data_IF_388725214078
#
_entry.id   IF_388725214078
#
_cell.length_a   1.000
_cell.length_b   1.000
_cell.length_c   1.000
_cell.angle_alpha   90.00
_cell.angle_beta   90.00
_cell.angle_gamma   90.00
#
_symmetry.space_group_name_H-M   'P 1'
#
loop_
_entity.id
_entity.type
_entity.pdbx_description
1 polymer ?
#
# COMPACT_ATOMS: atom_id res chain seq x y z
N UNK A 1 -1.83 28.94 -140.70
CA UNK A 1 -0.55 29.63 -139.64
C UNK A 1 -1.47 30.13 -138.47
N UNK A 2 -2.64 29.66 -138.54
CA UNK A 2 -3.96 30.03 -137.06
C UNK A 2 -3.54 29.05 -136.00
N UNK A 3 -2.89 28.02 -136.09
CA UNK A 3 -2.71 26.75 -135.22
C UNK A 3 -1.44 27.10 -134.57
N UNK A 4 -0.45 27.57 -135.22
CA UNK A 4 0.80 27.86 -134.38
C UNK A 4 0.71 28.90 -133.61
N UNK A 5 -0.15 29.99 -133.92
CA UNK A 5 -0.68 31.27 -132.76
C UNK A 5 -1.56 30.38 -131.66
N UNK A 6 -2.18 29.57 -131.63
CA UNK A 6 -3.25 29.23 -130.48
C UNK A 6 -2.50 28.22 -129.77
N UNK A 7 -1.08 27.61 -130.39
CA UNK A 7 -0.52 26.70 -129.37
C UNK A 7 0.98 27.41 -128.86
N UNK A 8 1.31 28.42 -129.75
CA UNK A 8 1.89 29.48 -128.45
C UNK A 8 1.50 30.24 -127.37
N UNK A 9 -0.21 30.50 -127.75
CA UNK A 9 -1.26 31.82 -126.11
C UNK A 9 -1.50 29.89 -125.39
N UNK A 10 -1.48 28.97 -125.65
CA UNK A 10 -2.00 27.98 -124.56
C UNK A 10 -0.57 27.46 -123.96
N UNK A 11 0.70 27.45 -124.25
CA UNK A 11 1.73 27.23 -123.83
C UNK A 11 2.27 28.69 -122.80
N UNK A 12 1.99 30.08 -123.37
CA UNK A 12 1.74 30.90 -122.15
C UNK A 12 0.63 30.56 -121.06
N UNK A 13 -0.19 30.81 -121.38
CA UNK A 13 -1.28 30.25 -120.19
C UNK A 13 -1.28 29.49 -119.46
N UNK A 14 -0.29 28.33 -120.05
CA UNK A 14 -0.51 27.03 -119.24
C UNK A 14 1.48 27.70 -118.14
N UNK A 15 2.13 28.26 -118.68
CA UNK A 15 3.41 29.15 -118.18
C UNK A 15 3.14 30.07 -116.78
N UNK A 16 1.62 30.50 -117.03
CA UNK A 16 1.19 32.06 -116.51
C UNK A 16 0.67 31.42 -115.12
N UNK A 17 -0.41 30.16 -115.30
CA UNK A 17 -1.18 29.40 -114.55
C UNK A 17 -0.04 28.26 -113.13
N UNK A 18 1.09 28.25 -114.66
CA UNK A 18 2.45 27.22 -113.00
C UNK A 18 3.15 28.51 -112.77
N UNK A 19 3.41 29.59 -112.42
CA UNK A 19 3.63 30.70 -112.27
C UNK A 19 2.57 31.54 -110.93
N UNK A 20 1.69 31.50 -111.05
CA UNK A 20 0.60 31.46 -109.94
C UNK A 20 0.52 30.19 -108.86
N UNK A 21 0.57 29.36 -109.28
CA UNK A 21 0.58 27.77 -109.01
C UNK A 21 1.57 28.15 -108.11
N UNK A 22 2.85 28.44 -108.60
CA UNK A 22 4.49 28.58 -107.35
C UNK A 22 4.13 29.60 -106.54
N UNK A 23 3.80 31.11 -107.11
CA UNK A 23 3.75 32.20 -106.00
C UNK A 23 2.67 31.77 -104.66
N UNK A 24 1.45 30.74 -105.12
CA UNK A 24 0.73 30.42 -104.09
C UNK A 24 1.53 29.69 -103.38
N UNK A 25 1.85 28.68 -104.08
CA UNK A 25 2.89 27.64 -102.85
C UNK A 25 4.10 28.68 -101.99
N UNK A 26 4.39 29.31 -102.34
CA UNK A 26 5.60 30.36 -102.18
C UNK A 26 4.54 30.89 -100.63
N UNK A 27 4.29 31.47 -100.52
CA UNK A 27 3.20 32.27 -100.23
C UNK A 27 2.61 31.35 -98.95
N UNK A 28 2.49 30.20 -98.92
CA UNK A 28 2.09 29.10 -97.84
C UNK A 28 3.06 29.09 -97.83
N UNK A 29 4.37 28.53 -97.87
CA UNK A 29 5.58 27.87 -97.04
C UNK A 29 6.30 29.22 -96.09
N UNK A 30 5.96 30.56 -96.81
CA UNK A 30 6.55 31.79 -96.11
C UNK A 30 5.41 32.01 -94.80
N UNK A 31 4.10 31.62 -95.11
CA UNK A 31 3.04 31.11 -93.82
C UNK A 31 3.72 30.63 -92.73
N UNK A 32 3.74 29.15 -93.68
CA UNK A 32 4.38 27.51 -92.53
C UNK A 32 5.68 28.36 -91.96
N UNK A 33 6.50 29.00 -92.30
CA UNK A 33 8.08 29.02 -92.15
C UNK A 33 7.54 30.51 -90.70
N UNK A 34 6.60 31.65 -91.03
CA UNK A 34 6.45 32.40 -90.09
C UNK A 34 5.64 32.01 -88.82
N UNK A 35 4.86 30.60 -88.84
CA UNK A 35 4.33 30.23 -87.91
C UNK A 35 5.08 29.49 -87.05
N UNK A 36 6.00 28.43 -87.77
CA UNK A 36 6.79 27.68 -87.08
C UNK A 36 7.80 28.43 -86.42
N UNK A 37 8.42 29.49 -86.89
CA UNK A 37 9.21 30.75 -86.02
C UNK A 37 8.63 31.34 -84.65
N UNK A 38 7.31 31.33 -84.79
CA UNK A 38 6.68 31.80 -83.60
C UNK A 38 6.64 30.43 -82.36
N UNK A 39 5.99 29.24 -82.94
CA UNK A 39 5.96 27.97 -82.33
C UNK A 39 7.37 27.88 -81.36
N UNK A 40 8.48 27.56 -82.51
CA UNK A 40 9.67 27.96 -82.01
C UNK A 40 10.35 28.66 -81.09
N UNK A 41 10.46 30.11 -80.81
CA UNK A 41 10.30 30.70 -79.87
C UNK A 41 9.46 30.64 -78.76
N UNK A 42 8.18 30.44 -78.60
CA UNK A 42 7.09 30.00 -77.62
C UNK A 42 7.80 28.78 -76.80
N UNK A 43 8.27 27.77 -77.58
CA UNK A 43 8.81 26.80 -77.19
C UNK A 43 10.27 26.88 -76.52
N UNK A 44 10.75 27.74 -76.95
CA UNK A 44 12.35 28.12 -76.69
C UNK A 44 12.21 29.16 -75.48
N UNK A 45 10.79 29.81 -74.74
CA UNK A 45 10.41 30.44 -73.76
C UNK A 45 9.73 29.73 -72.84
N UNK A 46 9.17 28.69 -73.08
CA UNK A 46 8.64 27.80 -72.08
C UNK A 46 10.05 26.86 -71.90
N UNK A 47 10.78 26.52 -72.90
CA UNK A 47 12.16 25.92 -71.72
C UNK A 47 13.16 26.55 -70.85
N UNK A 48 13.02 27.83 -70.84
CA UNK A 48 14.18 28.83 -70.19
C UNK A 48 12.96 28.88 -69.02
N UNK A 49 11.84 28.92 -69.06
CA UNK A 49 10.82 28.71 -67.58
C UNK A 49 11.03 27.70 -66.75
N UNK A 50 10.72 26.39 -67.78
CA UNK A 50 11.08 25.26 -66.88
C UNK A 50 12.32 25.10 -66.45
N UNK A 51 13.57 25.65 -67.00
CA UNK A 51 14.55 25.17 -66.65
C UNK A 51 14.94 26.38 -65.18
N UNK A 52 14.53 27.42 -65.40
CA UNK A 52 13.85 28.49 -64.36
C UNK A 52 13.78 27.37 -63.14
N UNK A 53 12.32 26.91 -62.86
CA UNK A 53 11.82 26.35 -62.17
C UNK A 53 12.52 25.44 -61.19
N UNK A 54 13.29 24.24 -62.69
CA UNK A 54 13.94 23.55 -62.12
C UNK A 54 15.40 23.76 -61.48
N UNK A 55 15.55 25.06 -61.59
CA UNK A 55 16.94 25.19 -60.47
C UNK A 55 16.58 25.94 -59.59
N UNK A 56 15.10 26.50 -59.29
CA UNK A 56 14.54 26.98 -57.95
C UNK A 56 14.12 25.63 -57.13
N UNK A 57 13.77 24.66 -57.58
CA UNK A 57 13.04 23.39 -57.38
C UNK A 57 14.20 23.02 -56.43
N UNK A 58 15.48 22.42 -57.12
CA UNK A 58 16.64 21.96 -56.98
C UNK A 58 17.51 22.46 -55.79
N UNK A 59 17.65 24.19 -55.33
CA UNK A 59 17.85 24.86 -54.58
C UNK A 59 17.19 24.53 -53.42
N UNK A 60 15.72 24.65 -53.42
CA UNK A 60 14.71 24.31 -51.95
C UNK A 60 15.43 23.07 -51.82
N UNK A 61 15.13 21.97 -53.01
CA UNK A 61 15.87 20.49 -52.41
C UNK A 61 16.93 20.57 -51.31
N UNK A 62 17.87 21.14 -51.10
CA UNK A 62 19.53 21.33 -51.06
C UNK A 62 19.27 22.21 -49.40
N UNK A 63 18.62 23.26 -49.75
CA UNK A 63 17.67 23.71 -48.34
C UNK A 63 16.98 22.52 -47.23
N UNK A 64 16.18 21.59 -48.02
CA UNK A 64 15.42 20.64 -47.20
C UNK A 64 16.48 19.78 -46.65
N UNK A 65 17.19 19.27 -47.65
CA UNK A 65 18.10 18.46 -46.95
C UNK A 65 19.16 18.58 -45.78
N UNK A 66 20.02 20.12 -45.96
CA UNK A 66 20.84 20.81 -44.94
C UNK A 66 19.65 21.05 -43.37
N UNK A 67 18.52 21.39 -43.38
CA UNK A 67 17.70 21.18 -42.44
C UNK A 67 17.35 19.79 -41.89
N UNK A 68 17.32 18.88 -42.75
CA UNK A 68 16.97 17.30 -42.28
C UNK A 68 18.49 16.86 -41.29
N UNK A 69 19.25 17.58 -42.03
CA UNK A 69 20.89 16.96 -41.38
C UNK A 69 20.82 18.05 -40.11
N UNK A 70 20.41 18.86 -40.39
CA UNK A 70 20.78 19.76 -38.78
C UNK A 70 19.42 19.47 -38.10
N UNK A 71 18.53 18.97 -38.00
CA UNK A 71 17.42 18.54 -36.75
C UNK A 71 17.81 17.26 -36.72
N UNK A 72 17.68 16.23 -37.66
CA UNK A 72 18.72 14.84 -37.09
C UNK A 72 20.16 14.76 -35.79
N UNK A 73 20.70 15.94 -36.03
CA UNK A 73 21.74 16.40 -35.30
C UNK A 73 21.50 16.58 -33.93
N UNK A 74 20.38 17.26 -33.99
CA UNK A 74 19.38 17.96 -32.60
C UNK A 74 18.95 17.27 -31.93
N UNK A 75 18.02 15.87 -32.90
CA UNK A 75 17.59 14.98 -31.73
C UNK A 75 17.90 13.52 -31.50
N UNK A 76 19.58 13.66 -32.04
CA UNK A 76 20.34 13.07 -31.36
C UNK A 76 20.90 13.63 -29.93
N UNK A 77 21.58 14.89 -30.20
CA UNK A 77 22.02 15.65 -28.79
C UNK A 77 21.02 15.36 -28.05
N UNK A 78 19.67 15.86 -28.07
CA UNK A 78 18.19 15.97 -27.05
C UNK A 78 18.37 14.72 -26.72
N UNK A 79 18.87 13.23 -27.41
CA UNK A 79 18.78 12.28 -26.67
C UNK A 79 19.87 11.66 -26.33
N UNK A 80 20.50 11.53 -26.46
CA UNK A 80 21.89 11.65 -25.72
C UNK A 80 21.70 12.34 -24.10
N UNK A 81 21.31 13.56 -23.99
CA UNK A 81 20.88 14.29 -23.49
C UNK A 81 19.38 13.77 -22.29
N UNK A 82 18.73 13.25 -22.65
CA UNK A 82 17.54 12.41 -21.87
C UNK A 82 18.38 10.88 -21.55
N UNK A 83 19.04 10.33 -22.20
CA UNK A 83 19.25 9.31 -21.42
C UNK A 83 20.27 9.70 -19.81
N UNK A 84 21.25 10.79 -20.08
CA UNK A 84 22.39 11.20 -19.17
C UNK A 84 20.75 11.52 -17.78
N UNK A 85 19.97 12.36 -17.93
CA UNK A 85 18.93 12.63 -16.93
C UNK A 85 18.22 11.88 -16.71
N UNK A 86 18.03 10.14 -17.47
CA UNK A 86 16.94 9.23 -16.74
C UNK A 86 18.64 9.11 -15.70
N UNK A 87 19.53 8.54 -16.06
CA UNK A 87 20.69 8.13 -15.37
C UNK A 87 20.67 8.79 -14.35
N UNK A 88 21.00 10.36 -13.84
CA UNK A 88 20.93 11.03 -13.21
C UNK A 88 19.43 10.85 -12.13
N UNK A 89 18.40 10.79 -13.01
CA UNK A 89 16.97 10.46 -11.83
C UNK A 89 17.23 9.61 -11.21
N UNK A 90 18.15 8.30 -11.55
CA UNK A 90 18.05 6.83 -11.17
C UNK A 90 18.94 6.89 -9.42
N UNK A 91 19.85 7.63 -9.57
CA UNK A 91 20.82 7.88 -9.08
C UNK A 91 20.41 8.87 -8.00
N UNK A 92 19.81 9.69 -7.79
CA UNK A 92 19.07 10.30 -7.11
C UNK A 92 17.97 9.77 -6.29
N UNK A 93 16.89 8.76 -7.06
CA UNK A 93 15.98 8.23 -6.06
C UNK A 93 16.80 7.11 -5.26
N UNK A 94 17.62 6.40 -5.92
CA UNK A 94 18.51 5.53 -4.91
C UNK A 94 19.06 6.34 -3.44
N UNK A 95 19.36 7.48 -3.87
CA UNK A 95 20.10 8.81 -2.75
C UNK A 95 18.96 8.93 -1.53
N UNK A 96 17.77 9.19 -2.54
CA UNK A 96 16.68 9.56 -1.52
C UNK A 96 16.33 8.54 -0.53
N UNK A 97 16.11 7.28 -1.22
CA UNK A 97 15.36 5.96 -0.70
C UNK A 97 16.73 5.80 0.55
N UNK A 98 18.08 5.59 0.11
CA UNK A 98 18.84 5.50 1.53
C UNK A 98 18.56 6.48 2.73
N UNK A 99 18.42 7.61 1.74
CA UNK A 99 18.76 8.83 3.42
C UNK A 99 17.19 8.70 4.06
N UNK A 100 15.99 8.42 3.12
CA UNK A 100 14.71 8.45 3.48
C UNK A 100 14.87 7.01 4.89
N UNK A 101 15.35 5.89 4.30
CA UNK A 101 15.89 5.10 5.27
C UNK A 101 16.21 4.88 6.61
N UNK A 102 17.55 5.89 6.32
CA UNK A 102 18.07 6.53 7.70
C UNK A 102 17.62 7.42 8.62
N UNK A 103 16.83 8.17 8.29
CA UNK A 103 15.83 9.11 8.56
C UNK A 103 15.13 8.36 9.60
N UNK A 104 14.30 7.18 8.55
CA UNK A 104 13.58 6.56 9.94
C UNK A 104 14.00 5.77 10.61
N UNK A 105 15.15 5.17 10.73
CA UNK A 105 16.37 4.35 11.48
C UNK A 105 16.19 5.26 12.54
N UNK A 106 16.87 6.79 12.17
CA UNK A 106 17.44 7.85 13.21
C UNK A 106 15.79 8.11 14.31
N UNK A 107 15.04 8.20 13.74
CA UNK A 107 13.39 8.45 14.31
C UNK A 107 12.92 7.37 15.26
N UNK A 108 13.27 5.92 14.80
CA UNK A 108 12.71 4.94 15.19
C UNK A 108 13.34 4.71 16.66
N UNK A 109 14.83 5.25 16.82
CA UNK A 109 15.88 4.69 17.33
C UNK A 109 15.89 6.39 18.69
N UNK A 110 15.00 7.57 18.19
CA UNK A 110 14.85 8.34 19.38
C UNK A 110 13.22 8.05 19.94
N UNK A 111 12.57 7.78 19.38
CA UNK A 111 11.39 6.88 19.76
C UNK A 111 11.63 5.82 21.00
N UNK A 112 12.15 5.16 20.70
CA UNK A 112 12.39 3.67 21.64
C UNK A 112 13.04 4.32 22.81
N UNK A 113 14.49 5.56 22.02
CA UNK A 113 15.53 5.84 23.43
C UNK A 113 14.61 6.49 24.54
N UNK A 114 13.42 7.73 23.59
CA UNK A 114 12.31 8.12 24.76
C UNK A 114 11.36 7.28 25.52
N UNK A 115 11.11 5.96 25.07
CA UNK A 115 10.47 5.21 25.54
C UNK A 115 11.25 4.50 26.63
N UNK A 116 12.36 3.99 26.39
CA UNK A 116 13.13 3.37 27.80
C UNK A 116 13.69 4.59 29.10
N UNK A 117 13.15 6.10 28.42
CA UNK A 117 13.81 6.77 29.03
C UNK A 117 13.02 6.65 30.77
N UNK A 118 13.94 7.06 31.86
CA UNK A 118 12.86 6.92 33.47
C UNK A 118 11.93 7.94 33.31
N UNK A 119 11.95 9.17 32.74
CA UNK A 119 11.17 9.89 32.76
C UNK A 119 9.65 9.49 32.17
N UNK A 120 9.78 9.06 30.73
CA UNK A 120 8.68 8.60 30.41
C UNK A 120 8.25 7.11 31.21
N UNK A 121 8.47 6.44 31.87
CA UNK A 121 8.28 5.60 32.22
C UNK A 121 7.57 5.75 33.91
N UNK A 122 8.11 6.85 34.54
CA UNK A 122 7.73 7.54 35.78
C UNK A 122 5.82 8.21 35.58
N UNK A 123 6.03 8.63 34.22
CA UNK A 123 4.75 9.84 33.83
C UNK A 123 3.46 8.80 33.28
N UNK A 124 4.47 7.58 32.55
CA UNK A 124 3.41 6.28 32.22
C UNK A 124 2.84 5.45 33.07
N UNK A 125 3.60 4.97 34.22
CA UNK A 125 3.06 4.58 35.54
C UNK A 125 2.20 5.36 36.23
N UNK A 126 2.85 6.80 36.35
CA UNK A 126 1.69 7.58 37.03
C UNK A 126 0.11 7.86 36.58
N UNK A 127 -0.05 8.24 35.19
CA UNK A 127 -1.39 8.18 34.56
C UNK A 127 -1.70 6.81 34.69
N UNK A 128 -1.31 5.79 33.84
CA UNK A 128 -1.92 4.51 34.48
C UNK A 128 -2.19 4.17 35.93
N UNK A 129 -1.53 4.78 37.04
CA UNK A 129 -2.19 4.35 38.38
C UNK A 129 -3.75 5.34 38.29
N UNK A 130 -3.93 7.06 38.05
CA UNK A 130 -4.61 7.38 38.25
C UNK A 130 -5.66 6.92 37.14
N UNK A 131 -5.62 6.63 35.99
CA UNK A 131 -6.83 5.69 34.99
C UNK A 131 -7.19 4.63 36.04
N UNK A 132 -6.06 3.85 36.52
CA UNK A 132 -6.59 2.49 37.44
C UNK A 132 -7.82 2.92 38.78
N UNK A 133 -7.02 4.17 39.37
CA UNK A 133 -8.21 4.39 40.44
C UNK A 133 -9.42 4.99 39.42
N UNK A 134 -9.41 5.50 38.97
CA UNK A 134 -10.54 6.39 38.08
C UNK A 134 -11.74 4.98 37.36
N UNK A 135 -11.20 4.05 37.23
CA UNK A 135 -11.79 3.02 36.90
C UNK A 135 -12.43 2.18 37.88
N UNK A 136 -11.50 2.28 38.84
CA UNK A 136 -12.05 1.76 39.85
C UNK A 136 -13.02 1.69 41.36
N UNK A 137 -13.79 3.18 40.71
CA UNK A 137 -14.78 3.98 41.26
C UNK A 137 -15.82 3.68 40.25
N UNK A 138 -16.18 3.05 38.98
CA UNK A 138 -16.93 2.70 38.44
C UNK A 138 -17.78 1.33 38.59
N UNK A 139 -19.03 1.11 38.46
CA UNK A 139 -19.42 -0.63 38.83
C UNK A 139 -18.96 -1.66 38.71
N UNK A 140 -18.38 -1.21 37.09
CA UNK A 140 -17.40 -3.04 36.63
C UNK A 140 -16.13 -2.74 37.09
N UNK A 141 -15.66 -2.19 37.65
CA UNK A 141 -14.22 -2.10 38.58
C UNK A 141 -14.45 -2.01 39.70
N UNK A 142 -15.34 -2.01 40.84
CA UNK A 142 -15.50 -2.51 41.80
C UNK A 142 -15.78 -3.52 41.83
N UNK A 143 -16.68 -4.31 40.84
CA UNK A 143 -17.04 -6.07 41.54
C UNK A 143 -16.30 -6.79 40.89
N UNK A 144 -15.22 -6.13 40.02
CA UNK A 144 -13.96 -7.12 39.60
C UNK A 144 -13.14 -6.95 40.63
N UNK A 145 -13.10 -5.72 41.25
CA UNK A 145 -11.82 -5.64 42.78
C UNK A 145 -12.54 -6.52 44.17
N UNK A 146 -13.63 -6.85 44.20
CA UNK A 146 -14.35 -7.56 45.08
C UNK A 146 -14.48 -9.32 44.58
N UNK A 147 -14.58 -9.28 43.72
CA UNK A 147 -14.57 -10.70 42.74
C UNK A 147 -12.37 -11.37 43.01
N UNK A 148 -11.80 -10.24 42.30
CA UNK A 148 -10.36 -10.65 42.89
C UNK A 148 -9.70 -11.10 44.19
N UNK A 149 -10.10 -10.07 44.84
CA UNK A 149 -9.94 -9.83 46.58
C UNK A 149 -10.21 -10.98 46.74
N UNK A 150 -11.69 -11.50 46.98
CA UNK A 150 -12.32 -12.78 47.13
C UNK A 150 -11.03 -14.19 46.80
N UNK A 151 -10.44 -14.10 45.70
CA UNK A 151 -10.11 -15.01 45.11
C UNK A 151 -8.87 -15.15 45.86
N UNK A 152 -8.60 -13.59 46.14
CA UNK A 152 -6.79 -13.23 46.70
C UNK A 152 -6.73 -13.87 48.61
N UNK A 153 -7.80 -13.30 48.80
CA UNK A 153 -8.43 -14.15 50.03
C UNK A 153 -8.26 -15.34 50.52
N UNK A 154 -9.25 -15.98 49.78
CA UNK A 154 -9.41 -17.55 49.64
C UNK A 154 -8.29 -18.31 49.45
N UNK A 155 -7.85 -17.83 48.44
CA UNK A 155 -5.78 -18.69 48.03
C UNK A 155 -4.84 -18.20 49.40
N UNK A 156 -4.44 -17.21 50.05
CA UNK A 156 -3.75 -17.34 50.67
C UNK A 156 -4.24 -18.42 52.32
N UNK A 157 -5.97 -17.80 52.67
CA UNK A 157 -6.15 -18.80 53.54
C UNK A 157 -6.08 -19.96 53.74
N UNK A 158 -6.22 -20.52 52.26
CA UNK A 158 -5.99 -22.27 52.09
C UNK A 158 -4.27 -21.98 52.41
N UNK A 159 -3.30 -21.53 51.73
CA UNK A 159 -2.37 -21.69 52.24
C UNK A 159 -1.82 -21.72 53.78
N UNK A 160 -2.46 -20.78 54.21
CA UNK A 160 -2.29 -20.54 55.52
C UNK A 160 -2.20 -21.98 56.40
N UNK A 161 -3.77 -22.46 56.01
CA UNK A 161 -4.26 -23.48 56.70
C UNK A 161 -3.15 -24.43 56.36
N UNK A 162 -2.70 -24.95 55.07
CA UNK A 162 -1.80 -26.02 54.85
C UNK A 162 -0.84 -25.17 55.82
N UNK A 163 -0.03 -24.52 55.93
CA UNK A 163 1.31 -24.03 56.64
C UNK A 163 1.03 -24.44 57.95
N UNK A 164 0.06 -24.63 58.81
CA UNK A 164 -0.74 -24.46 60.16
C UNK A 164 -0.95 -26.23 60.38
N UNK A 165 -1.07 -26.93 58.65
CA UNK A 165 -1.73 -28.60 58.73
C UNK A 165 0.14 -29.69 59.07
N UNK A 166 0.89 -28.66 58.09
CA UNK A 166 2.15 -29.34 58.10
C UNK A 166 3.21 -28.72 59.40
N UNK A 167 2.75 -27.77 59.87
CA UNK A 167 3.59 -27.72 61.19
C UNK A 167 2.85 -28.38 62.44
N UNK A 168 1.77 -28.77 62.41
CA UNK A 168 0.57 -30.15 63.36
C UNK A 168 1.55 -31.19 63.32
N UNK A 169 1.34 -31.68 61.58
CA UNK A 169 2.12 -33.10 61.58
C UNK A 169 3.80 -32.93 61.64
N UNK A 170 3.97 -32.32 62.15
CA UNK A 170 5.40 -32.22 62.42
C UNK A 170 6.19 -32.41 64.46
N UNK A 171 4.51 -31.96 64.76
CA UNK A 171 4.50 -32.01 66.22
C UNK A 171 4.78 -33.33 66.39
N UNK A 172 5.73 -33.86 68.27
CA UNK A 172 5.55 -35.25 68.30
C UNK A 172 4.65 -35.73 68.70
N UNK A 173 4.49 -36.76 68.56
CA UNK A 173 3.00 -38.00 69.32
C UNK A 173 2.88 -37.36 70.24
N UNK A 174 1.90 -36.81 70.74
CA UNK A 174 1.92 -36.36 72.06
C UNK A 174 1.90 -34.94 72.62
N UNK A 175 2.21 -33.96 71.93
CA UNK A 175 2.37 -32.43 72.23
C UNK A 175 0.42 -32.58 72.24
N UNK A 176 0.14 -31.47 73.00
CA UNK A 176 -1.42 -31.18 73.86
C UNK A 176 -1.30 -29.94 73.39
N UNK A 177 -2.54 -29.28 72.39
CA UNK A 177 -1.97 -27.58 72.02
C UNK A 177 -2.89 -26.91 73.36
N UNK A 178 -1.81 -26.30 73.77
CA UNK A 178 -2.75 -24.98 74.97
C UNK A 178 -3.57 -24.74 74.63
N UNK A 179 -4.90 -24.79 75.63
CA UNK A 179 -6.30 -24.41 75.35
C UNK A 179 -6.61 -22.58 74.99
N UNK A 180 -6.73 -21.83 74.15
CA UNK A 180 -6.87 -20.55 74.15
C UNK A 180 -8.08 -20.36 74.38
N UNK A 181 -8.80 -20.39 75.62
CA UNK A 181 -10.20 -19.49 75.67
C UNK A 181 -11.34 -20.04 75.32
N UNK A 182 -11.81 -21.02 75.64
CA UNK A 182 -12.79 -21.44 75.79
C UNK A 182 -13.81 -21.50 77.25
N UNK A 183 -14.89 -20.78 77.05
CA UNK A 183 -15.37 -20.52 78.79
C UNK A 183 -16.31 -21.80 78.98
N UNK A 184 -15.75 -22.92 80.19
CA UNK A 184 -16.35 -24.34 80.31
C UNK A 184 -17.71 -24.36 81.03
N UNK A 185 -18.74 -24.17 80.10
CA UNK A 185 -20.03 -24.64 79.80
C UNK A 185 -20.52 -24.99 78.93
N UNK A 186 -21.04 -26.55 78.34
CA UNK A 186 -22.57 -26.61 77.84
C UNK A 186 -22.70 -28.35 78.08
N UNK A 187 -23.33 -28.95 78.14
CA UNK A 187 -23.30 -30.43 78.54
C UNK A 187 -23.33 -31.42 77.05
N UNK A 188 -22.82 -32.46 76.99
CA UNK A 188 -23.06 -34.18 76.56
C UNK A 188 -24.43 -34.08 75.86
N UNK A 189 -24.93 -33.60 74.43
CA UNK A 189 -25.44 -34.84 74.46
C UNK A 189 -25.52 -34.93 72.30
N UNK A 190 -25.59 -36.23 72.66
CA UNK A 190 -25.89 -36.98 70.90
C UNK A 190 -24.94 -37.18 70.43
N UNK A 191 -24.30 -39.03 70.24
CA UNK A 191 -23.44 -39.22 69.71
C UNK A 191 -24.89 -39.31 68.25
N UNK A 192 -24.16 -39.08 67.30
CA UNK A 192 -25.06 -39.26 66.28
C UNK A 192 -23.43 -39.71 64.92
N UNK A 193 -23.73 -41.13 64.52
CA UNK A 193 -22.84 -41.32 63.40
C UNK A 193 -22.92 -41.02 62.25
N UNK A 194 -22.57 -40.75 60.87
CA UNK A 194 -22.99 -40.39 59.61
C UNK A 194 -23.43 -41.62 58.92
N UNK A 195 -24.59 -40.60 58.69
CA UNK A 195 -25.38 -42.04 57.50
C UNK A 195 -25.29 -41.16 56.22
N UNK A 196 -24.34 -42.17 54.83
CA UNK A 196 -24.53 -41.63 53.94
C UNK A 196 -25.92 -42.32 53.09
N UNK A 197 -26.24 -41.03 52.37
CA UNK A 197 -27.30 -41.41 51.51
C UNK A 197 -27.25 -40.70 49.97
N UNK A 198 -26.65 -41.39 49.27
CA UNK A 198 -27.09 -41.20 47.51
C UNK A 198 -28.63 -41.06 47.59
N UNK A 199 -28.78 -39.66 46.55
CA UNK A 199 -30.07 -39.44 46.34
C UNK A 199 -30.62 -39.28 44.93
N UNK A 200 -30.91 -39.17 44.22
CA UNK A 200 -30.80 -38.69 42.97
C UNK A 200 -31.77 -38.11 42.67
N UNK A 201 -32.25 -36.89 41.96
CA UNK A 201 -32.71 -36.45 40.90
C UNK A 201 -34.53 -36.03 41.04
N UNK A 202 -34.91 -34.87 40.82
CA UNK A 202 -36.16 -34.50 40.85
C UNK A 202 -35.91 -33.31 40.01
N UNK A 203 -36.78 -33.59 38.72
CA UNK A 203 -36.82 -32.50 37.53
C UNK A 203 -37.86 -31.91 37.60
N UNK A 204 -37.86 -30.22 37.58
CA UNK A 204 -38.95 -29.35 37.20
C UNK A 204 -38.65 -28.34 36.18
N UNK A 205 -38.71 -28.39 34.82
CA UNK A 205 -38.84 -27.76 34.11
C UNK A 205 -39.92 -26.41 34.14
N UNK A 206 -39.71 -25.09 34.10
CA UNK A 206 -40.54 -23.85 33.50
C UNK A 206 -39.62 -23.55 31.93
N UNK A 207 -39.84 -23.46 31.12
CA UNK A 207 -39.33 -23.35 29.99
C UNK A 207 -39.65 -22.25 29.21
N UNK A 208 -39.13 -21.07 28.70
CA UNK A 208 -39.49 -20.18 27.39
C UNK A 208 -38.39 -19.86 26.46
N UNK A 209 -37.69 -20.67 25.42
CA UNK A 209 -37.51 -20.23 24.18
C UNK A 209 -36.52 -19.24 23.32
N UNK A 210 -35.68 -19.01 23.02
CA UNK A 210 -35.72 -18.26 22.06
C UNK A 210 -34.05 -18.51 21.50
N UNK A 211 -33.65 -19.37 20.51
CA UNK A 211 -33.28 -19.05 19.01
C UNK A 211 -32.21 -18.19 18.60
N UNK A 212 -30.82 -18.33 18.18
CA UNK A 212 -30.57 -19.07 17.18
C UNK A 212 -29.28 -18.93 16.75
N UNK A 213 -28.47 -19.99 16.47
CA UNK A 213 -27.44 -21.16 15.47
C UNK A 213 -26.46 -19.54 14.96
N UNK A 214 -24.82 -19.79 15.16
CA UNK A 214 -24.34 -20.83 14.66
C UNK A 214 -22.96 -20.67 14.74
N UNK A 215 -22.15 -21.61 14.83
CA UNK A 215 -20.49 -21.20 14.44
C UNK A 215 -19.42 -22.65 15.15
N UNK A 216 -19.67 -23.89 14.60
CA UNK A 216 -18.66 -24.84 15.17
C UNK A 216 -17.67 -25.09 13.74
N UNK A 217 -16.50 -24.74 14.68
CA UNK A 217 -15.13 -25.42 14.12
C UNK A 217 -14.90 -26.25 15.02
N UNK A 218 -14.85 -27.71 14.67
CA UNK A 218 -14.04 -28.56 15.14
C UNK A 218 -13.14 -28.85 14.28
N UNK A 219 -11.66 -29.46 15.17
CA UNK A 219 -11.49 -30.61 14.73
C UNK A 219 -9.71 -30.62 15.68
N UNK A 220 -9.06 -31.35 16.49
CA UNK A 220 -8.09 -31.92 17.37
C UNK A 220 -6.69 -32.03 16.98
N UNK A 221 -5.96 -32.56 17.82
CA UNK A 221 -5.88 -33.42 18.80
C UNK A 221 -4.62 -32.93 20.15
N UNK A 222 -5.08 -33.54 21.14
CA UNK A 222 -4.39 -33.94 21.91
C UNK A 222 -2.89 -34.09 22.62
N UNK A 223 -2.40 -33.32 23.72
CA UNK A 223 -1.73 -33.85 24.55
C UNK A 223 -2.00 -33.30 25.75
N UNK A 224 -2.04 -34.44 26.46
CA UNK A 224 -2.58 -33.78 28.44
C UNK A 224 -0.85 -34.14 28.70
N UNK A 225 -0.60 -33.14 29.69
CA UNK A 225 0.52 -32.29 30.46
C UNK A 225 0.15 -31.42 31.52
N UNK A 226 0.42 -32.41 32.96
CA UNK A 226 -0.41 -31.92 34.23
C UNK A 226 0.40 -30.44 34.03
N UNK A 227 -0.64 -29.17 34.59
CA UNK A 227 -0.16 -28.83 35.23
C UNK A 227 -0.39 -27.77 36.36
N UNK A 228 0.24 -28.94 37.27
CA UNK A 228 0.04 -28.27 38.57
C UNK A 228 1.42 -28.06 39.13
N UNK A 229 1.29 -26.84 39.32
CA UNK A 229 1.96 -25.70 39.90
C UNK A 229 1.66 -23.80 39.49
N UNK A 230 0.76 -24.08 39.90
CA UNK A 230 0.48 -22.18 40.08
C UNK A 230 1.24 -21.56 41.41
N UNK A 231 2.19 -21.40 41.28
CA UNK A 231 3.09 -20.83 42.03
C UNK A 231 2.50 -19.41 42.63
N UNK A 232 1.85 -19.58 43.29
CA UNK A 232 1.09 -17.75 43.35
C UNK A 232 2.02 -16.97 44.66
N UNK A 233 2.91 -17.20 44.09
CA UNK A 233 4.12 -15.91 44.93
C UNK A 233 3.71 -14.14 44.49
N UNK A 234 3.01 -13.63 45.83
CA UNK A 234 2.62 -12.60 46.07
C UNK A 234 3.21 -12.24 47.32
N UNK A 235 4.45 -11.87 47.47
CA UNK A 235 4.75 -10.92 48.58
C UNK A 235 4.86 -9.83 48.27
N UNK A 236 3.67 -8.92 48.57
CA UNK A 236 3.77 -7.54 49.03
C UNK A 236 4.51 -7.18 50.48
N UNK A 237 5.81 -6.83 49.76
CA UNK A 237 7.04 -6.15 51.19
C UNK A 237 6.68 -4.94 50.01
N UNK A 238 6.34 -3.77 51.22
CA UNK A 238 6.24 -2.52 50.99
C UNK A 238 7.78 -1.59 51.32
N UNK A 239 8.58 -1.74 50.40
CA UNK A 239 9.72 -1.12 50.45
C UNK A 239 10.41 -1.54 49.30
N UNK A 240 10.97 -0.56 48.22
CA UNK A 240 11.58 -0.32 47.26
C UNK A 240 11.34 -0.88 46.14
N UNK A 241 10.70 0.26 44.94
CA UNK A 241 10.91 -0.14 43.51
C UNK A 241 10.97 -1.21 42.57
N UNK A 242 9.89 -2.26 42.27
CA UNK A 242 9.91 -2.55 41.11
C UNK A 242 8.20 -2.49 40.38
N UNK A 243 7.97 -2.23 39.50
CA UNK A 243 6.97 -1.91 38.59
C UNK A 243 5.87 -3.22 39.09
N UNK A 244 4.37 -2.52 39.21
CA UNK A 244 3.85 -4.21 39.76
C UNK A 244 3.34 -4.90 38.26
N UNK A 245 4.14 -5.92 38.40
CA UNK A 245 3.51 -6.77 37.46
C UNK A 245 2.28 -7.23 37.40
N UNK A 246 0.94 -6.49 36.58
CA UNK A 246 -0.23 -6.85 36.65
C UNK A 246 -0.82 -8.14 35.92
N UNK A 247 -1.44 -9.21 36.40
CA UNK A 247 -1.34 -10.24 35.78
C UNK A 247 -1.88 -9.75 33.96
N UNK A 248 -0.89 -10.98 33.20
CA UNK A 248 -1.33 -10.59 31.94
C UNK A 248 -3.02 -10.47 31.00
N UNK A 249 -3.71 -11.37 32.32
CA UNK A 249 -5.26 -10.52 31.80
C UNK A 249 -5.82 -9.56 32.15
N UNK A 250 -5.15 -8.65 32.72
CA UNK A 250 -5.03 -6.88 32.98
C UNK A 250 -4.01 -6.54 31.64
N UNK A 251 -3.25 -6.36 31.22
CA UNK A 251 -2.54 -5.59 30.09
C UNK A 251 -3.00 -6.29 28.93
N UNK A 252 -3.67 -7.18 28.46
CA UNK A 252 -4.97 -7.67 27.42
C UNK A 252 -6.31 -6.59 27.40
N UNK A 253 -6.85 -6.92 28.74
CA UNK A 253 -7.88 -6.23 28.86
C UNK A 253 -7.66 -4.86 28.55
N UNK A 254 -6.75 -3.74 29.26
CA UNK A 254 -6.28 -2.72 28.71
C UNK A 254 -6.10 -2.24 27.69
N UNK A 255 -5.31 -2.65 26.98
CA UNK A 255 -4.61 -2.84 25.66
C UNK A 255 -5.54 -2.95 24.26
N UNK A 256 -6.48 -3.63 24.88
CA UNK A 256 -7.37 -4.04 23.68
C UNK A 256 -8.64 -2.46 23.88
N UNK A 257 -8.95 -2.03 25.24
CA UNK A 257 -9.44 -0.55 25.14
C UNK A 257 -8.60 0.52 24.82
N UNK A 258 -7.69 0.65 25.05
CA UNK A 258 -6.33 1.61 24.36
C UNK A 258 -6.66 1.63 22.70
N UNK A 259 -6.75 -0.01 21.80
CA UNK A 259 -6.25 0.68 20.63
C UNK A 259 -7.83 0.08 19.87
N UNK A 260 -8.86 0.59 20.94
CA UNK A 260 -10.35 0.82 20.39
C UNK A 260 -10.70 2.58 20.54
N UNK A 261 -10.03 3.01 21.32
CA UNK A 261 -10.30 4.58 21.60
C UNK A 261 -9.10 5.62 20.67
N UNK A 262 -8.37 4.98 20.42
CA UNK A 262 -7.33 6.15 19.60
C UNK A 262 -7.44 5.91 17.83
N UNK A 263 -8.91 5.17 17.19
CA UNK A 263 -9.27 5.19 15.95
C UNK A 263 -10.31 6.36 16.07
N UNK A 264 -10.35 7.31 16.85
CA UNK A 264 -11.29 8.73 16.85
C UNK A 264 -10.53 9.84 17.26
N UNK A 265 -9.65 10.20 16.34
CA UNK A 265 -8.62 11.56 16.05
C UNK A 265 -8.01 11.81 15.11
#
# INVERSE_FOLDING_TARGET
>A
MIEVVGQKRGRQAAADEAMKAAEAKQKELQEEVAQLTRELEEKENRCAALAAEKASQENRCVALEANKASLSLEVESVSARVVELEGEKYDLIQQLEVERSDRVRHAEGAVESFKSSPDFTVVAMERMEELTAAWLKTEPGAQWMVKEGTKSFNCRLFHAQQVFHDRLAQLPKGFSLPDPWLPSSLPLLGRVQPQSLSGRGELERVGRRGRRRSGRWSERPESRGQLSHIQCGWTFRLGRLNPPLFPHSFTNTCLSLFLRNDLSF
#
